data_IF_090623648309
#
_entry.id   IF_090623648309
#
_cell.length_a   1.000
_cell.length_b   1.000
_cell.length_c   1.000
_cell.angle_alpha   90.00
_cell.angle_beta   90.00
_cell.angle_gamma   90.00
#
_symmetry.space_group_name_H-M   'P 1'
#
loop_
_entity.id
_entity.type
_entity.pdbx_description
1 polymer ?
#
# COMPACT_ATOMS: atom_id res chain seq x y z
N UNK A 1 14.10 11.02 40.58
CA UNK A 1 13.06 11.31 39.15
C UNK A 1 12.33 11.20 39.69
N UNK A 2 11.00 12.52 39.49
CA UNK A 2 9.63 12.32 39.97
C UNK A 2 8.74 12.39 38.36
N UNK A 3 8.32 11.54 37.98
CA UNK A 3 7.69 11.32 37.07
C UNK A 3 5.89 11.93 36.82
N UNK A 4 5.60 12.51 35.72
CA UNK A 4 4.32 12.85 35.86
C UNK A 4 3.05 12.44 34.70
N UNK A 5 2.41 12.85 34.57
CA UNK A 5 1.04 12.64 33.72
C UNK A 5 0.42 13.64 32.92
N UNK A 6 0.44 14.21 31.77
CA UNK A 6 -0.67 14.98 31.71
C UNK A 6 -1.70 14.29 31.00
N UNK A 7 -2.94 14.70 31.27
CA UNK A 7 -4.45 14.16 31.36
C UNK A 7 -4.86 14.94 30.31
N UNK A 8 -5.15 14.84 29.55
CA UNK A 8 -6.19 15.35 28.02
C UNK A 8 -7.29 15.14 28.63
N UNK A 9 -8.43 15.86 28.82
CA UNK A 9 -9.89 16.11 29.37
C UNK A 9 -10.82 16.27 28.09
N UNK A 10 -11.34 15.19 27.55
CA UNK A 10 -12.31 16.10 25.94
C UNK A 10 -13.19 17.06 26.83
N UNK A 11 -13.75 17.52 28.02
CA UNK A 11 -14.21 18.73 28.57
C UNK A 11 -13.68 20.04 28.93
N UNK A 12 -14.49 20.77 29.76
CA UNK A 12 -13.82 21.88 30.07
C UNK A 12 -12.76 21.93 31.25
N UNK A 13 -12.37 21.11 31.48
CA UNK A 13 -11.18 20.60 32.65
C UNK A 13 -10.12 20.87 31.91
N UNK A 14 -10.12 20.28 30.47
CA UNK A 14 -8.72 21.04 30.04
C UNK A 14 -7.58 19.88 30.01
N UNK A 15 -6.62 20.60 30.25
CA UNK A 15 -5.03 19.52 30.33
C UNK A 15 -4.99 19.99 31.95
N UNK A 16 -4.62 18.90 32.32
CA UNK A 16 -3.87 18.86 33.83
C UNK A 16 -2.95 17.61 34.03
N UNK A 17 -1.51 18.19 34.98
CA UNK A 17 -0.32 17.22 35.43
C UNK A 17 -0.81 16.99 36.94
N UNK A 18 -0.79 15.83 36.70
CA UNK A 18 -0.68 14.52 38.00
C UNK A 18 0.91 13.69 38.19
N UNK A 19 0.93 13.50 39.54
CA UNK A 19 2.17 12.97 39.98
C UNK A 19 1.44 11.76 39.78
N UNK A 20 3.30 10.83 39.11
CA UNK A 20 2.76 9.27 38.74
C UNK A 20 2.17 8.63 40.24
N UNK A 21 2.50 8.79 41.19
CA UNK A 21 1.81 8.35 42.48
C UNK A 21 0.44 8.50 42.28
N UNK A 22 -0.11 9.46 42.10
CA UNK A 22 -1.97 9.64 42.06
C UNK A 22 -2.60 8.99 40.61
N UNK A 23 -2.05 7.96 40.35
CA UNK A 23 -2.46 7.75 38.63
C UNK A 23 -2.00 6.53 38.73
N UNK A 24 -3.41 5.53 38.24
CA UNK A 24 -3.58 3.95 37.82
C UNK A 24 -2.84 3.46 36.24
N UNK A 25 -1.35 3.38 35.93
CA UNK A 25 -1.34 3.19 34.27
C UNK A 25 -1.26 1.73 34.29
N UNK A 26 -2.09 1.29 33.44
CA UNK A 26 -1.39 0.08 33.36
C UNK A 26 -1.02 -0.19 31.95
N UNK A 27 0.02 -1.27 31.91
CA UNK A 27 0.86 -1.69 30.86
C UNK A 27 0.27 -2.65 30.12
N UNK A 28 0.74 -2.97 29.20
CA UNK A 28 0.57 -4.11 27.74
C UNK A 28 1.48 -4.62 27.46
N UNK A 29 2.01 -5.77 27.20
CA UNK A 29 3.20 -6.11 26.71
C UNK A 29 4.54 -4.74 26.95
N UNK A 30 4.76 -4.98 28.01
CA UNK A 30 6.70 -4.15 27.97
C UNK A 30 7.70 -4.77 27.88
N UNK A 31 8.37 -4.47 26.95
CA UNK A 31 9.77 -4.92 26.07
C UNK A 31 11.31 -4.78 27.59
N UNK A 32 11.09 -4.11 28.34
CA UNK A 32 12.10 -3.49 29.45
C UNK A 32 13.20 -2.95 28.42
N UNK A 33 12.76 -2.52 27.12
CA UNK A 33 13.70 -1.57 26.81
C UNK A 33 13.61 0.48 26.94
N UNK A 34 14.31 0.89 26.75
CA UNK A 34 14.40 2.10 27.83
C UNK A 34 14.07 2.68 27.19
N UNK A 35 13.41 3.21 25.82
CA UNK A 35 13.10 3.80 24.94
C UNK A 35 11.03 3.41 25.17
N UNK A 36 10.61 2.11 25.32
CA UNK A 36 9.72 1.77 26.00
C UNK A 36 9.10 1.70 27.14
N UNK A 37 9.70 1.53 28.16
CA UNK A 37 9.84 1.00 29.69
C UNK A 37 8.50 1.78 30.13
N UNK A 38 8.05 2.88 30.02
CA UNK A 38 7.42 3.83 30.58
C UNK A 38 6.03 3.79 30.11
N UNK A 39 5.78 3.04 28.53
CA UNK A 39 4.62 2.93 27.85
C UNK A 39 4.27 1.43 27.34
N UNK A 40 2.90 0.75 27.71
CA UNK A 40 2.92 -0.52 26.71
C UNK A 40 2.74 -0.72 25.85
N UNK A 41 2.85 -1.87 24.55
CA UNK A 41 2.54 -1.77 23.23
C UNK A 41 1.36 -2.69 23.00
N UNK A 42 0.45 -1.82 22.27
CA UNK A 42 -1.07 -2.15 22.14
C UNK A 42 -0.80 -3.55 21.10
N UNK A 43 -1.55 -4.25 21.31
CA UNK A 43 -2.00 -5.47 21.02
C UNK A 43 -2.42 -5.37 19.21
N UNK A 44 -2.76 -4.32 18.98
CA UNK A 44 -3.43 -3.71 17.82
C UNK A 44 -2.19 -3.15 16.68
N UNK A 45 -1.29 -2.86 17.28
CA UNK A 45 -0.13 -2.78 16.97
C UNK A 45 0.47 -4.27 16.20
N UNK A 46 0.47 -5.36 16.55
CA UNK A 46 0.11 -6.58 15.78
C UNK A 46 -0.59 -6.85 14.69
N UNK A 47 -1.71 -6.70 15.08
CA UNK A 47 -2.80 -6.69 14.00
C UNK A 47 -2.55 -5.73 12.92
N UNK A 48 -2.26 -4.92 12.91
CA UNK A 48 -1.64 -4.13 12.08
C UNK A 48 -0.60 -4.57 10.82
N UNK A 49 0.19 -5.09 11.69
CA UNK A 49 0.97 -5.79 10.55
C UNK A 49 0.35 -7.22 9.52
N UNK A 50 -0.39 -7.76 9.72
CA UNK A 50 -1.43 -8.67 9.41
C UNK A 50 -2.25 -8.41 8.24
N UNK A 51 -3.03 -7.34 8.68
CA UNK A 51 -3.87 -6.46 7.54
C UNK A 51 -3.28 -5.93 6.36
N UNK A 52 -1.92 -5.20 7.15
CA UNK A 52 -1.08 -5.16 5.41
C UNK A 52 -0.62 -6.30 4.70
N UNK A 53 -0.34 -7.32 5.40
CA UNK A 53 0.30 -8.36 4.52
C UNK A 53 -0.93 -9.25 3.91
N UNK A 54 -2.32 -9.36 4.14
CA UNK A 54 -3.47 -9.57 3.86
C UNK A 54 -3.91 -8.68 2.49
N UNK A 55 -3.19 -7.71 2.75
CA UNK A 55 -3.98 -6.52 1.28
C UNK A 55 -2.60 -6.44 0.22
N UNK A 56 -1.72 -6.59 0.65
CA UNK A 56 -0.43 -7.06 -0.46
C UNK A 56 -0.58 -8.56 -1.19
N UNK A 57 -0.78 -9.66 -0.18
CA UNK A 57 -1.34 -10.73 -0.93
C UNK A 57 -2.64 -10.57 -2.06
N UNK A 58 -3.50 -9.97 -1.49
CA UNK A 58 -4.67 -9.80 -2.13
C UNK A 58 -4.26 -8.92 -3.76
N UNK A 59 -3.20 -7.76 -3.80
CA UNK A 59 -3.09 -7.31 -4.71
C UNK A 59 -1.96 -7.83 -5.61
N UNK A 60 -1.16 -8.77 -4.81
CA UNK A 60 -0.21 -10.01 -5.76
C UNK A 60 -0.78 -10.85 -6.43
N UNK A 61 -2.01 -11.65 -5.97
CA UNK A 61 -2.67 -12.07 -6.53
C UNK A 61 -3.47 -11.92 -7.75
N UNK A 62 -4.03 -10.22 -7.61
CA UNK A 62 -4.76 -9.56 -8.44
C UNK A 62 -3.68 -9.28 -9.86
N UNK A 63 -2.64 -9.58 -9.60
CA UNK A 63 -1.45 -8.39 -10.22
C UNK A 63 -1.51 -10.27 -11.06
N UNK A 64 -1.04 -11.24 -10.71
CA UNK A 64 -0.80 -12.30 -11.10
C UNK A 64 -1.93 -12.37 -11.87
N UNK A 65 -3.05 -12.75 -11.92
CA UNK A 65 -4.08 -12.82 -12.36
C UNK A 65 -3.97 -12.13 -13.95
N UNK A 66 -3.79 -10.99 -13.36
CA UNK A 66 -3.83 -9.92 -14.71
C UNK A 66 -2.81 -9.65 -15.48
N UNK A 67 -1.65 -9.84 -15.12
CA UNK A 67 -0.30 -10.26 -15.75
C UNK A 67 0.00 -12.25 -16.55
N UNK A 68 -1.14 -13.12 -15.98
CA UNK A 68 -1.03 -13.89 -16.49
C UNK A 68 -2.06 -14.39 -17.98
N UNK A 69 -3.34 -13.66 -17.57
CA UNK A 69 -3.96 -13.55 -18.14
C UNK A 69 -3.82 -12.97 -19.72
N UNK A 70 -2.51 -11.50 -20.31
CA UNK A 70 -2.27 -10.83 -20.71
C UNK A 70 -0.90 -11.82 -21.22
N UNK A 71 -0.76 -12.54 -22.14
CA UNK A 71 0.74 -13.10 -22.11
C UNK A 71 1.19 -12.24 -22.99
N UNK A 72 2.32 -11.79 -22.75
CA UNK A 72 3.58 -11.17 -23.91
C UNK A 72 3.16 -10.72 -25.50
N UNK A 73 2.33 -10.04 -25.33
CA UNK A 73 2.20 -9.27 -27.04
C UNK A 73 3.10 -9.05 -27.65
N UNK A 74 3.59 -9.93 -28.39
CA UNK A 74 4.61 -9.50 -29.26
C UNK A 74 4.24 -9.00 -31.11
N UNK A 75 5.03 -7.87 -30.46
CA UNK A 75 4.04 -6.88 -32.08
C UNK A 75 5.15 -7.48 -32.98
N UNK A 76 5.07 -8.07 -33.96
CA UNK A 76 5.63 -8.40 -34.90
C UNK A 76 6.08 -7.53 -36.34
N UNK A 77 6.10 -6.77 -36.43
CA UNK A 77 6.60 -5.37 -37.99
C UNK A 77 7.32 -6.26 -38.60
N UNK A 78 6.61 -6.67 -40.03
CA UNK A 78 7.78 -6.83 -41.18
C UNK A 78 8.59 -5.51 -41.70
N UNK A 79 10.17 -6.16 -41.67
CA UNK A 79 10.54 -5.06 -42.84
C UNK A 79 10.76 -3.57 -42.79
N UNK A 80 10.65 -2.86 -41.33
CA UNK A 80 10.99 -1.99 -40.61
C UNK A 80 11.74 -1.58 -39.39
N UNK A 81 13.15 -1.04 -39.57
CA UNK A 81 14.07 -0.51 -38.56
C UNK A 81 13.21 0.79 -38.00
N UNK A 82 11.95 0.36 -37.31
CA UNK A 82 11.25 1.67 -36.78
C UNK A 82 12.18 2.35 -35.19
N UNK A 83 12.24 3.50 -35.43
CA UNK A 83 13.20 4.61 -34.64
C UNK A 83 12.06 4.18 -33.00
N UNK A 84 13.16 4.26 -31.77
CA UNK A 84 12.26 4.38 -30.73
C UNK A 84 11.35 4.73 -30.32
N UNK A 85 10.74 6.12 -30.78
CA UNK A 85 9.39 6.93 -30.87
C UNK A 85 8.45 6.36 -31.83
N UNK A 86 8.78 5.54 -32.74
CA UNK A 86 7.37 4.98 -33.56
C UNK A 86 7.07 3.73 -32.73
N UNK A 87 8.09 2.93 -32.60
CA UNK A 87 7.21 1.92 -31.19
C UNK A 87 7.16 2.06 -30.10
N UNK A 88 7.18 3.15 -29.63
CA UNK A 88 6.31 3.61 -28.30
C UNK A 88 4.99 3.87 -28.98
N UNK A 89 4.63 4.56 -29.81
CA UNK A 89 3.21 4.70 -30.63
C UNK A 89 2.09 3.77 -31.18
N UNK A 90 3.36 2.54 -31.14
CA UNK A 90 2.75 1.01 -31.68
C UNK A 90 2.60 0.79 -30.70
N UNK A 91 2.90 0.32 -29.28
CA UNK A 91 2.66 -0.23 -28.20
C UNK A 91 1.39 0.75 -27.28
N UNK A 92 1.34 2.44 -27.70
CA UNK A 92 0.13 2.75 -26.78
C UNK A 92 -1.09 2.49 -27.61
N UNK A 93 -0.83 2.41 -29.10
CA UNK A 93 -1.86 2.69 -29.78
C UNK A 93 -2.22 0.91 -29.60
N UNK A 94 -1.61 0.18 -29.37
CA UNK A 94 -1.79 -1.21 -29.20
C UNK A 94 -2.55 -1.20 -27.40
N UNK A 95 -1.74 -1.69 -26.69
CA UNK A 95 -2.27 -0.84 -25.45
C UNK A 95 -3.98 -0.42 -25.30
N UNK A 96 -4.03 0.76 -25.65
CA UNK A 96 -5.51 1.37 -25.77
C UNK A 96 -6.55 0.49 -26.94
N UNK A 97 -6.22 -0.09 -27.57
CA UNK A 97 -7.21 -0.89 -28.33
C UNK A 97 -7.45 -2.17 -27.40
N UNK A 98 -6.30 -3.03 -26.72
CA UNK A 98 -6.48 -3.89 -25.85
C UNK A 98 -6.91 -3.59 -24.17
N UNK A 99 -7.27 -2.50 -24.07
CA UNK A 99 -7.36 -2.16 -22.70
C UNK A 99 -8.62 -1.53 -22.49
N UNK A 100 -9.69 -1.10 -20.82
CA UNK A 100 -10.76 -0.50 -20.72
C UNK A 100 -12.03 -1.08 -21.74
N UNK A 101 -13.21 -0.39 -22.14
CA UNK A 101 -13.93 -1.09 -23.08
C UNK A 101 -13.21 -1.90 -24.28
N UNK A 102 -12.40 -1.56 -24.87
CA UNK A 102 -12.02 -2.46 -25.92
C UNK A 102 -11.71 -3.66 -25.81
N UNK A 103 -11.27 -4.13 -24.42
CA UNK A 103 -11.34 -5.68 -24.30
C UNK A 103 -11.71 -6.72 -24.98
N UNK A 104 -11.42 -7.40 -26.36
CA UNK A 104 -11.96 -7.96 -26.35
C UNK A 104 -12.75 -8.09 -27.46
N UNK A 105 -12.56 -6.54 -28.21
CA UNK A 105 -12.92 -6.14 -29.36
C UNK A 105 -11.92 -6.78 -30.86
N UNK A 106 -12.18 -6.21 -32.06
CA UNK A 106 -11.29 -6.68 -32.92
C UNK A 106 -9.86 -5.98 -32.84
N UNK A 107 -8.79 -6.06 -33.53
CA UNK A 107 -7.71 -5.20 -33.64
C UNK A 107 -7.99 -4.82 -35.54
N UNK A 108 -7.69 -4.03 -34.99
CA UNK A 108 -7.07 -3.26 -36.55
C UNK A 108 -6.04 -2.61 -36.81
N UNK A 109 -5.07 -2.90 -37.82
CA UNK A 109 -4.14 -3.16 -37.90
C UNK A 109 -3.70 -2.02 -39.30
N UNK A 110 -3.59 -0.98 -39.61
CA UNK A 110 -3.07 -0.72 -40.99
C UNK A 110 -1.66 -0.99 -41.78
N UNK A 111 -1.80 -1.15 -42.83
CA UNK A 111 -0.08 -1.31 -43.56
C UNK A 111 -0.28 -0.19 -44.36
N UNK A 112 -0.54 0.98 -44.52
CA UNK A 112 -0.28 2.27 -45.41
C UNK A 112 1.40 3.21 -45.00
#
# INVERSE_FOLDING_TARGET
NVLYYTVNYGDDRGQVTYLAADILHFRLFVSGQVATELVGSSPLNSLAKEINIQNYSNQLSLSSLKNAIAPSYTITVPAAKLEPEAKENIRKSFENQNSGANAGRPIVLDQS
#
